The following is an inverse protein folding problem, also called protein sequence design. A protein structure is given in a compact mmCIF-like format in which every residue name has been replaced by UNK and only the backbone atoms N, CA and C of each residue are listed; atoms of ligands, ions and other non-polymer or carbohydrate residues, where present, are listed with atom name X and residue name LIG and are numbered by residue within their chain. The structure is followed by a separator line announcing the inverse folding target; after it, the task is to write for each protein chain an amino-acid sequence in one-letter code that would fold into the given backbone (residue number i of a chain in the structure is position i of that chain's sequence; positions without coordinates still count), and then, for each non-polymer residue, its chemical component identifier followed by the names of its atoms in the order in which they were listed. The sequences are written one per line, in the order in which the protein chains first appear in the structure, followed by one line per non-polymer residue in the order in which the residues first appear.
data_IF_612068667097
#
_entry.id   IF_612068667097
#
_cell.length_a   1.000
_cell.length_b   1.000
_cell.length_c   1.000
_cell.angle_alpha   90.00
_cell.angle_beta   90.00
_cell.angle_gamma   90.00
#
_symmetry.space_group_name_H-M   'P 1'
#
loop_
_entity.id
_entity.type
_entity.pdbx_description
1 polymer ?
#
# COMPACT_ATOMS: atom_id res chain seq x y z
N UNK A 1 -37.15 26.45 -15.05
CA UNK A 1 -37.07 26.44 -13.26
C UNK A 1 -38.22 24.79 -12.85
N UNK A 2 -37.71 24.01 -13.14
CA UNK A 2 -38.22 22.83 -12.52
C UNK A 2 -37.18 22.05 -12.59
N UNK A 3 -36.38 21.74 -11.10
CA UNK A 3 -35.12 20.42 -11.04
C UNK A 3 -35.66 19.37 -10.45
N UNK A 4 -35.82 18.11 -11.29
CA UNK A 4 -35.93 16.89 -11.47
C UNK A 4 -34.81 16.25 -10.01
N UNK A 5 -35.06 15.74 -8.99
CA UNK A 5 -34.61 15.24 -8.48
C UNK A 5 -34.28 13.61 -8.58
N UNK A 6 -33.11 13.40 -8.30
CA UNK A 6 -32.33 11.75 -8.68
C UNK A 6 -32.79 11.09 -7.45
N UNK A 7 -33.32 10.18 -7.18
CA UNK A 7 -33.07 9.31 -5.85
C UNK A 7 -32.28 8.69 -6.17
N UNK A 8 -31.04 8.58 -5.55
CA UNK A 8 -30.12 7.34 -5.11
C UNK A 8 -30.32 6.76 -4.00
N UNK A 9 -30.82 5.46 -3.98
CA UNK A 9 -31.44 4.27 -3.05
C UNK A 9 -29.64 4.16 -2.04
N UNK A 10 -29.37 4.96 -1.20
CA UNK A 10 -28.75 4.43 0.01
C UNK A 10 -28.78 2.95 0.11
N UNK A 11 -27.58 2.29 -0.52
CA UNK A 11 -27.67 0.79 0.62
C UNK A 11 -27.16 1.13 1.70
N UNK A 12 -27.61 0.79 2.63
CA UNK A 12 -27.61 0.67 4.22
C UNK A 12 -26.20 -0.39 4.10
N UNK A 13 -24.88 0.20 4.15
CA UNK A 13 -23.89 -0.97 4.64
C UNK A 13 -24.47 -0.52 6.36
N UNK A 14 -24.00 -2.19 6.43
CA UNK A 14 -24.42 -3.27 7.74
C UNK A 14 -23.23 -1.72 8.62
N UNK A 15 -23.81 -1.39 9.74
CA UNK A 15 -23.19 -0.81 10.91
C UNK A 15 -22.26 -2.16 11.55
N UNK A 16 -20.91 -1.91 10.96
CA UNK A 16 -19.89 -3.11 12.17
C UNK A 16 -19.70 -2.12 13.28
N UNK A 17 -19.63 -2.95 14.39
CA UNK A 17 -19.71 -2.64 15.70
C UNK A 17 -18.30 -2.57 15.37
N UNK A 18 -17.62 -1.18 15.51
CA UNK A 18 -16.28 -0.17 16.04
C UNK A 18 -16.42 -1.22 17.46
N UNK A 19 -15.26 -2.06 17.72
CA UNK A 19 -15.41 -2.43 18.77
C UNK A 19 -13.76 -1.45 19.09
N UNK A 20 -14.47 -0.41 19.91
CA UNK A 20 -13.42 0.42 20.74
C UNK A 20 -12.98 -0.14 21.84
N UNK A 21 -11.60 -0.99 21.33
CA UNK A 21 -10.69 -1.33 21.92
C UNK A 21 -10.42 0.32 22.31
N UNK A 22 -10.43 0.87 23.63
CA UNK A 22 -10.13 1.61 24.63
C UNK A 22 -8.50 0.88 24.81
N UNK A 23 -7.84 0.86 24.13
CA UNK A 23 -5.91 1.17 24.55
C UNK A 23 -5.89 2.08 25.52
N UNK A 24 -6.42 1.35 26.85
CA UNK A 24 -6.00 2.38 28.23
C UNK A 24 -4.42 2.04 28.03
N UNK A 25 -3.87 2.86 27.43
CA UNK A 25 -2.23 2.47 28.07
C UNK A 25 -2.33 2.79 29.41
N UNK A 26 -2.09 1.42 29.96
CA UNK A 26 -1.04 0.99 31.32
C UNK A 26 0.27 1.05 31.10
N UNK A 27 0.74 1.99 31.22
CA UNK A 27 2.28 2.22 31.14
C UNK A 27 2.42 1.59 32.71
N UNK A 28 2.80 0.85 32.40
CA UNK A 28 3.46 -0.34 33.25
C UNK A 28 4.96 0.25 33.62
N UNK A 29 5.41 1.08 33.60
CA UNK A 29 6.93 1.37 34.50
C UNK A 29 6.90 0.25 35.50
N UNK A 30 8.06 -0.84 34.63
CA UNK A 30 7.83 -1.63 35.34
C UNK A 30 8.96 -1.52 36.16
N UNK A 31 9.02 -0.35 37.30
CA UNK A 31 9.88 -0.34 38.14
C UNK A 31 10.95 -1.21 38.79
N UNK A 32 11.91 -1.99 37.85
CA UNK A 32 12.69 -3.04 38.15
C UNK A 32 14.16 -2.10 39.13
N UNK A 33 13.19 -1.69 40.39
CA UNK A 33 14.06 -0.85 41.57
C UNK A 33 13.99 -2.28 42.98
N UNK A 34 13.64 -3.30 42.84
CA UNK A 34 13.20 -4.11 44.20
C UNK A 34 14.53 -4.89 43.78
N UNK A 35 15.60 -4.36 44.03
CA UNK A 35 16.95 -5.59 44.32
C UNK A 35 16.42 -5.89 46.14
N UNK A 36 16.97 -7.12 45.88
CA UNK A 36 16.58 -8.52 47.21
C UNK A 36 17.58 -7.93 47.78
N UNK A 37 17.22 -7.16 48.77
CA UNK A 37 17.76 -7.25 50.65
C UNK A 37 17.07 -9.11 51.05
N UNK A 38 17.88 -9.46 50.56
CA UNK A 38 18.24 -11.01 51.55
C UNK A 38 18.66 -10.67 52.71
N UNK A 39 18.02 -10.76 53.47
CA UNK A 39 18.50 -10.74 54.92
C UNK A 39 19.35 -11.86 55.48
N UNK A 40 20.61 -11.74 55.73
CA UNK A 40 21.52 -12.88 55.97
C UNK A 40 20.88 -13.46 56.92
N UNK A 41 20.90 -14.67 56.91
CA UNK A 41 20.80 -15.81 58.02
C UNK A 41 21.89 -15.75 59.09
N UNK A 42 22.42 -14.37 59.68
CA UNK A 42 22.87 -14.98 60.92
C UNK A 42 22.82 -15.90 61.93
N UNK A 43 23.18 -17.13 61.48
CA UNK A 43 23.19 -18.54 62.01
C UNK A 43 24.75 -18.39 62.82
N UNK A 44 25.07 -17.74 63.68
CA UNK A 44 25.58 -17.85 64.82
C UNK A 44 25.40 -19.16 65.46
N UNK A 45 25.93 -19.94 65.32
CA UNK A 45 25.75 -21.26 66.52
C UNK A 45 27.14 -21.24 67.19
N UNK A 46 26.87 -20.30 68.29
CA UNK A 46 28.05 -20.66 69.07
C UNK A 46 27.38 -21.65 70.20
N UNK A 47 28.04 -22.78 69.78
CA UNK A 47 28.00 -24.17 70.87
C UNK A 47 29.27 -23.96 71.09
N UNK A 48 30.02 -23.02 71.88
CA UNK A 48 30.99 -23.12 73.00
C UNK A 48 30.72 -24.55 73.39
N UNK A 49 31.34 -25.86 73.25
CA UNK A 49 31.81 -27.00 73.64
C UNK A 49 32.71 -26.49 75.11
N UNK A 50 32.26 -26.28 76.04
CA UNK A 50 32.64 -26.72 77.51
C UNK A 50 34.12 -27.38 76.98
N UNK A 51 35.24 -27.35 77.11
CA UNK A 51 36.91 -27.62 77.62
C UNK A 51 37.10 -28.28 78.48
N UNK A 52 36.20 -29.59 79.15
CA UNK A 52 36.40 -30.01 80.40
C UNK A 52 37.58 -30.94 80.34
N UNK A 53 38.76 -30.52 81.27
CA UNK A 53 40.18 -30.36 81.32
C UNK A 53 40.15 -32.14 81.71
N UNK A 54 40.73 -32.89 81.76
CA UNK A 54 40.79 -34.09 82.82
C UNK A 54 41.36 -34.13 83.79
N UNK A 55 40.76 -33.64 85.04
CA UNK A 55 41.25 -33.98 86.08
C UNK A 55 42.19 -35.22 86.44
N UNK A 56 43.99 -34.36 86.69
CA UNK A 56 44.45 -35.95 87.15
C UNK A 56 44.50 -35.95 88.21
N UNK A 57 44.00 -37.19 88.78
CA UNK A 57 43.63 -38.19 89.75
C UNK A 57 45.31 -38.08 90.20
N UNK A 58 45.49 -37.74 90.98
CA UNK A 58 46.69 -37.96 91.67
C UNK A 58 46.91 -39.70 92.30
N UNK A 59 47.85 -40.63 91.80
CA UNK A 59 47.68 -41.88 92.10
C UNK A 59 48.75 -41.61 93.39
N UNK A 60 48.17 -41.89 94.87
CA UNK A 60 48.50 -41.75 96.08
C UNK A 60 49.74 -43.04 95.82
N UNK A 61 51.57 -42.80 96.18
CA UNK A 61 52.35 -43.79 96.32
C UNK A 61 52.02 -44.48 97.67
N UNK A 62 51.82 -45.86 97.86
CA UNK A 62 51.71 -46.94 99.12
C UNK A 62 53.40 -46.54 98.92
N UNK A 63 53.68 -46.14 100.09
CA UNK A 63 55.37 -46.41 100.23
C UNK A 63 54.68 -47.54 100.95
N UNK A 64 55.01 -48.90 100.39
CA UNK A 64 54.99 -49.82 102.14
C UNK A 64 56.48 -50.95 102.68
N UNK A 65 56.85 -50.32 103.71
CA UNK A 65 57.83 -50.16 104.41
C UNK A 65 57.53 -51.66 105.17
N UNK A 66 58.44 -52.41 104.49
CA UNK A 66 59.00 -54.01 104.82
C UNK A 66 59.89 -54.40 104.20
N UNK A 67 61.04 -53.65 105.09
CA UNK A 67 62.64 -54.32 105.21
C UNK A 67 62.21 -54.70 106.45
N UNK A 68 62.52 -56.15 106.53
CA UNK A 68 63.21 -56.94 107.90
C UNK A 68 63.98 -58.84 106.99
N UNK A 69 64.78 -58.08 106.24
CA UNK A 69 65.29 -59.46 105.35
C UNK A 69 65.98 -60.36 106.28
N UNK A 70 65.76 -61.35 106.54
CA UNK A 70 66.73 -62.23 106.96
C UNK A 70 68.05 -63.20 106.75
N UNK A 71 68.55 -62.43 105.28
CA UNK A 71 69.54 -62.64 104.53
C UNK A 71 69.97 -61.60 103.75
N UNK A 72 70.83 -61.29 103.15
CA UNK A 72 71.51 -59.95 102.30
C UNK A 72 71.01 -60.60 100.99
N UNK A 73 71.03 -61.89 100.73
CA UNK A 73 70.69 -62.61 99.41
C UNK A 73 69.40 -62.26 98.95
N UNK A 74 68.20 -62.53 99.53
CA UNK A 74 67.04 -62.11 99.87
C UNK A 74 66.61 -60.50 99.60
N UNK A 75 66.98 -59.70 100.17
CA UNK A 75 67.70 -58.34 99.73
C UNK A 75 67.31 -58.07 98.38
N UNK A 76 68.70 -58.37 98.11
CA UNK A 76 68.83 -58.51 96.65
C UNK A 76 68.53 -58.95 95.41
N UNK A 77 67.58 -59.86 95.82
CA UNK A 77 66.57 -60.67 95.01
C UNK A 77 65.48 -59.50 94.88
N UNK A 78 64.87 -59.38 96.01
CA UNK A 78 63.38 -58.52 95.68
C UNK A 78 63.82 -57.19 95.28
N UNK A 79 65.17 -56.72 95.46
CA UNK A 79 65.39 -55.05 94.51
C UNK A 79 65.43 -55.65 93.25
N UNK A 80 66.36 -56.92 92.59
CA UNK A 80 66.23 -57.23 91.87
C UNK A 80 64.92 -56.94 90.87
N UNK A 81 63.62 -57.74 91.70
CA UNK A 81 62.28 -57.96 91.19
C UNK A 81 61.83 -56.78 91.08
N UNK A 82 61.70 -56.22 91.87
CA UNK A 82 61.15 -54.28 92.12
C UNK A 82 61.60 -53.62 91.21
N UNK A 83 63.26 -53.86 90.53
CA UNK A 83 63.44 -53.04 89.35
C UNK A 83 62.56 -53.88 87.98
N UNK A 84 63.11 -55.21 87.92
CA UNK A 84 62.28 -55.99 87.04
C UNK A 84 60.83 -55.82 86.41
N UNK A 85 60.29 -55.22 87.78
CA UNK A 85 58.57 -54.64 87.87
C UNK A 85 58.34 -53.56 87.63
N UNK A 86 59.46 -52.72 87.92
CA UNK A 86 59.35 -50.59 87.58
C UNK A 86 59.76 -50.91 85.93
N UNK A 87 60.85 -52.09 85.63
CA UNK A 87 60.78 -51.73 83.65
C UNK A 87 59.35 -52.68 83.05
N UNK A 88 59.30 -53.82 83.43
CA UNK A 88 58.26 -54.38 83.23
C UNK A 88 56.69 -53.14 83.14
N UNK A 89 56.45 -52.66 84.31
CA UNK A 89 55.78 -51.14 84.18
C UNK A 89 55.80 -50.44 83.32
N UNK A 90 56.95 -49.79 83.00
CA UNK A 90 57.34 -48.41 82.28
C UNK A 90 57.38 -49.45 80.72
N UNK A 91 57.49 -50.52 80.51
CA UNK A 91 57.88 -51.19 79.03
C UNK A 91 55.91 -51.05 78.81
N UNK A 92 54.95 -51.76 80.05
CA UNK A 92 53.70 -51.81 79.30
C UNK A 92 53.02 -50.53 79.32
N UNK A 93 53.44 -49.44 79.94
CA UNK A 93 53.05 -48.02 80.13
C UNK A 93 53.59 -47.29 78.73
N UNK A 94 54.67 -47.76 78.35
CA UNK A 94 55.19 -46.91 76.61
C UNK A 94 54.45 -47.84 75.92
N UNK A 95 54.44 -48.89 75.86
CA UNK A 95 53.57 -49.85 74.91
C UNK A 95 51.95 -49.68 75.11
N UNK A 96 51.10 -49.38 75.74
CA UNK A 96 49.88 -48.74 75.61
C UNK A 96 49.91 -46.60 75.15
N UNK A 97 51.12 -46.17 75.17
CA UNK A 97 51.09 -44.48 74.85
C UNK A 97 51.21 -44.91 73.38
N UNK A 98 52.41 -45.93 72.82
CA UNK A 98 52.52 -46.29 71.45
C UNK A 98 51.43 -46.75 70.85
N UNK A 99 50.59 -47.81 71.55
CA UNK A 99 49.03 -47.73 71.20
C UNK A 99 48.09 -46.73 70.87
N UNK A 100 48.11 -46.00 71.96
CA UNK A 100 47.17 -44.59 71.84
C UNK A 100 47.58 -43.87 70.67
N UNK A 101 49.06 -43.52 70.58
CA UNK A 101 49.46 -42.50 69.55
C UNK A 101 49.30 -43.69 68.09
N UNK A 102 48.93 -45.12 68.24
CA UNK A 102 48.95 -45.07 66.61
C UNK A 102 47.16 -45.26 66.11
N UNK A 103 46.39 -44.97 66.85
CA UNK A 103 45.15 -44.99 67.10
C UNK A 103 45.06 -43.17 66.67
N UNK A 104 45.63 -42.50 67.13
CA UNK A 104 45.45 -41.37 67.10
C UNK A 104 46.13 -40.84 65.70
N UNK A 105 47.23 -41.78 65.21
CA UNK A 105 47.60 -41.29 64.09
C UNK A 105 46.61 -41.79 62.94
N UNK A 106 46.07 -42.85 63.05
CA UNK A 106 45.28 -43.68 62.14
C UNK A 106 43.76 -42.70 62.02
N UNK A 107 43.72 -42.11 63.10
CA UNK A 107 41.94 -41.05 63.33
C UNK A 107 42.12 -40.00 62.64
N UNK A 108 43.56 -39.65 62.80
CA UNK A 108 43.89 -38.32 62.17
C UNK A 108 44.19 -38.59 60.54
N UNK A 109 45.19 -39.97 60.20
CA UNK A 109 44.52 -40.09 58.44
C UNK A 109 43.35 -40.36 58.40
N UNK A 110 42.47 -40.96 58.95
CA UNK A 110 40.70 -41.23 58.41
C UNK A 110 40.69 -39.51 58.13
N UNK A 111 40.58 -39.02 58.84
CA UNK A 111 40.15 -37.30 59.06
C UNK A 111 40.71 -36.83 57.86
N UNK A 112 42.08 -36.51 57.50
CA UNK A 112 43.38 -36.28 56.53
C UNK A 112 41.91 -36.59 55.53
N UNK A 113 41.70 -38.27 54.87
CA UNK A 113 41.29 -38.70 53.68
C UNK A 113 40.04 -38.04 53.42
N UNK A 114 38.80 -37.78 54.97
CA UNK A 114 37.65 -37.58 54.68
C UNK A 114 38.33 -36.27 54.03
N UNK A 115 38.58 -35.36 54.70
CA UNK A 115 39.17 -33.62 54.04
C UNK A 115 39.14 -33.62 52.81
N UNK A 116 40.32 -34.36 52.44
CA UNK A 116 40.41 -34.89 50.87
C UNK A 116 39.44 -35.03 50.15
N UNK A 117 38.70 -35.98 50.35
CA UNK A 117 37.56 -36.14 49.78
C UNK A 117 36.19 -35.31 49.56
N UNK A 118 36.31 -34.43 50.63
CA UNK A 118 35.26 -33.22 50.67
C UNK A 118 36.07 -31.96 49.90
N UNK A 119 37.09 -32.20 49.37
CA UNK A 119 37.93 -31.12 49.04
C UNK A 119 37.57 -31.46 47.41
N UNK A 120 38.07 -33.12 46.61
CA UNK A 120 37.98 -33.37 45.69
C UNK A 120 36.39 -33.08 45.05
N UNK A 121 35.40 -33.20 45.65
CA UNK A 121 34.03 -33.51 45.52
C UNK A 121 33.66 -31.61 45.54
N UNK A 122 33.91 -30.93 46.56
CA UNK A 122 34.18 -29.00 46.14
C UNK A 122 34.63 -28.71 44.68
N UNK A 123 35.93 -28.95 44.53
CA UNK A 123 36.56 -28.88 43.41
C UNK A 123 35.91 -29.64 41.77
N UNK A 124 35.35 -30.67 42.20
CA UNK A 124 34.19 -31.54 41.15
C UNK A 124 32.90 -30.53 41.03
N UNK A 125 32.54 -30.06 41.87
CA UNK A 125 31.25 -29.11 41.86
C UNK A 125 31.51 -27.68 41.37
N UNK A 126 32.89 -27.56 41.60
CA UNK A 126 33.06 -26.05 41.52
C UNK A 126 33.66 -25.92 39.94
N UNK A 127 34.17 -27.15 39.03
CA UNK A 127 34.06 -27.49 37.57
C UNK A 127 32.96 -27.59 36.95
N UNK A 128 32.08 -28.70 37.39
CA UNK A 128 31.01 -27.84 36.87
C UNK A 128 29.97 -26.76 36.61
N UNK A 129 30.03 -26.04 37.48
CA UNK A 129 29.73 -25.15 37.90
C UNK A 129 30.60 -23.97 36.58
N UNK A 130 31.77 -24.08 36.67
CA UNK A 130 32.07 -23.65 35.44
C UNK A 130 31.79 -23.70 34.22
N UNK A 131 32.09 -24.97 33.48
CA UNK A 131 31.00 -25.60 32.51
C UNK A 131 29.90 -24.91 32.14
N UNK A 132 28.97 -25.04 33.38
CA UNK A 132 27.34 -24.01 33.22
C UNK A 132 27.24 -23.08 32.78
N UNK A 133 28.28 -22.21 33.67
CA UNK A 133 28.49 -20.68 33.43
C UNK A 133 28.87 -20.47 32.22
N UNK A 134 29.86 -21.53 31.32
CA UNK A 134 29.94 -21.17 30.23
C UNK A 134 29.15 -21.60 29.18
N UNK A 135 28.21 -22.83 28.80
CA UNK A 135 27.59 -22.96 28.19
C UNK A 135 25.93 -22.06 28.40
N UNK A 136 26.03 -21.26 29.54
CA UNK A 136 25.06 -20.51 29.62
C UNK A 136 25.25 -19.27 28.53
N UNK A 137 26.74 -18.52 28.99
CA UNK A 137 27.30 -17.20 28.12
C UNK A 137 27.55 -17.75 26.57
N UNK A 138 27.38 -18.88 26.40
CA UNK A 138 27.13 -19.43 24.76
C UNK A 138 25.81 -19.98 24.02
N UNK A 139 25.00 -20.21 25.25
CA UNK A 139 23.52 -19.79 24.64
C UNK A 139 22.90 -18.20 24.88
N UNK A 140 23.52 -17.60 25.60
CA UNK A 140 23.19 -15.90 25.77
C UNK A 140 23.71 -15.09 24.32
N UNK A 141 25.11 -15.66 23.84
CA UNK A 141 25.45 -15.40 22.59
C UNK A 141 24.98 -15.51 21.43
N UNK A 142 24.50 -16.84 21.60
CA UNK A 142 23.27 -17.22 20.05
C UNK A 142 22.14 -16.41 19.74
N UNK A 143 21.31 -16.02 21.14
CA UNK A 143 19.98 -15.60 21.62
C UNK A 143 20.53 -14.26 21.21
N UNK A 144 21.47 -13.46 21.15
CA UNK A 144 22.02 -11.82 21.15
C UNK A 144 22.34 -11.30 19.50
N UNK A 145 23.50 -12.94 18.90
CA UNK A 145 22.99 -13.23 17.59
C UNK A 145 21.88 -13.35 16.55
N UNK A 146 20.79 -13.90 17.57
CA UNK A 146 19.44 -14.18 16.75
C UNK A 146 19.00 -12.62 16.66
N UNK A 147 18.86 -12.19 17.77
CA UNK A 147 18.34 -10.69 17.87
C UNK A 147 18.93 -9.80 17.09
N UNK A 148 20.22 -9.69 17.17
CA UNK A 148 20.53 -8.91 16.01
C UNK A 148 20.22 -9.38 14.31
N UNK A 149 20.47 -10.46 14.33
CA UNK A 149 20.16 -10.73 12.91
C UNK A 149 18.14 -10.59 12.66
N UNK A 150 17.32 -10.67 13.59
CA UNK A 150 16.06 -10.21 13.38
C UNK A 150 15.78 -8.55 13.42
N UNK A 151 16.34 -8.11 14.37
CA UNK A 151 16.63 -6.42 14.48
C UNK A 151 16.91 -6.06 12.80
N UNK A 152 18.10 -6.69 11.89
CA UNK A 152 18.44 -6.67 10.72
C UNK A 152 17.46 -6.93 9.84
N UNK A 153 16.48 -7.82 10.07
CA UNK A 153 15.06 -8.19 9.28
C UNK A 153 14.08 -7.04 9.08
N UNK A 154 14.00 -6.66 10.42
CA UNK A 154 13.00 -6.07 10.76
C UNK A 154 13.57 -4.34 10.17
N UNK A 155 14.57 -3.81 10.02
CA UNK A 155 15.11 -2.47 9.57
C UNK A 155 14.81 -2.87 8.27
N UNK A 156 15.24 -3.98 7.33
CA UNK A 156 15.15 -4.03 6.27
C UNK A 156 13.69 -4.33 5.81
N UNK A 157 12.67 -4.82 6.43
CA UNK A 157 11.43 -4.47 6.21
C UNK A 157 10.76 -3.20 6.30
N UNK A 158 11.23 -2.24 7.01
CA UNK A 158 10.83 -1.12 7.43
C UNK A 158 11.46 -0.09 6.03
N UNK A 159 12.68 -0.48 5.68
CA UNK A 159 13.05 -0.02 4.68
C UNK A 159 12.58 0.36 3.06
N UNK A 160 11.83 -1.30 3.26
CA UNK A 160 11.19 -1.61 1.65
C UNK A 160 9.97 -0.77 2.25
N UNK A 161 9.27 -1.28 3.24
CA UNK A 161 7.85 0.00 3.70
C UNK A 161 7.93 1.03 2.72
N UNK A 162 9.20 2.02 3.28
CA UNK A 162 9.17 3.49 3.10
C UNK A 162 9.44 3.48 1.71
N UNK A 163 10.00 2.99 0.92
CA UNK A 163 10.54 2.84 -0.46
C UNK A 163 9.05 2.61 -1.14
N UNK A 164 8.18 1.13 -0.70
CA UNK A 164 6.71 1.22 -1.66
C UNK A 164 5.96 1.99 -1.36
N UNK A 165 5.85 2.92 -0.07
CA UNK A 165 4.95 4.24 0.47
C UNK A 165 5.39 5.40 -0.29
N UNK A 166 6.45 5.62 -0.62
CA UNK A 166 7.62 6.96 -1.54
C UNK A 166 6.84 6.81 -2.77
N UNK A 167 7.07 5.33 -3.65
CA UNK A 167 6.64 4.99 -4.68
C UNK A 167 4.90 5.37 -5.04
N UNK A 168 3.93 5.32 -4.29
CA UNK A 168 2.81 5.45 -4.16
C UNK A 168 2.43 6.21 -4.38
N UNK A 169 2.97 7.19 -2.99
CA UNK A 169 3.22 8.87 -3.25
C UNK A 169 3.75 9.67 -4.43
N UNK A 170 4.92 9.33 -5.40
CA UNK A 170 5.45 9.48 -6.34
C UNK A 170 4.32 9.37 -7.44
N UNK A 171 3.73 8.44 -7.57
CA UNK A 171 2.56 8.19 -8.56
C UNK A 171 0.92 8.52 -8.63
N UNK A 172 0.81 8.93 -7.13
CA UNK A 172 -0.51 9.85 -6.93
C UNK A 172 -0.20 11.48 -7.23
N UNK A 173 1.28 11.55 -6.83
CA UNK A 173 1.95 12.95 -7.68
C UNK A 173 1.76 13.30 -9.22
N UNK A 174 2.19 12.47 -9.92
CA UNK A 174 2.20 11.88 -11.02
C UNK A 174 0.61 12.22 -11.86
N UNK A 175 -0.06 11.48 -11.09
CA UNK A 175 -1.69 11.53 -11.68
C UNK A 175 -1.99 12.95 -11.20
N UNK A 176 -1.98 13.34 -9.65
CA UNK A 176 -2.57 14.68 -9.48
C UNK A 176 -1.75 16.01 -10.91
N UNK A 177 -0.65 15.69 -11.32
CA UNK A 177 0.19 16.62 -12.14
C UNK A 177 -0.78 15.76 -13.92
N UNK A 178 -0.84 15.07 -14.30
CA UNK A 178 -1.69 14.68 -15.25
C UNK A 178 -2.85 15.01 -15.05
N UNK A 179 -4.11 15.56 -14.29
CA UNK A 179 -5.30 15.66 -13.79
C UNK A 179 -4.67 17.55 -14.17
N UNK A 180 -4.08 18.26 -13.40
CA UNK A 180 -3.84 19.32 -13.62
C UNK A 180 -3.69 19.91 -15.25
N UNK A 181 -3.12 19.09 -15.56
CA UNK A 181 -2.97 19.18 -17.24
C UNK A 181 -3.93 19.15 -18.07
N UNK A 182 -4.70 18.21 -17.95
CA UNK A 182 -6.65 17.99 -18.45
C UNK A 182 -7.29 19.13 -17.87
N UNK A 183 -7.26 20.01 -16.94
CA UNK A 183 -7.79 21.22 -16.68
C UNK A 183 -7.40 22.34 -17.30
N UNK A 184 -5.78 22.51 -17.13
CA UNK A 184 -5.36 23.76 -17.90
C UNK A 184 -5.80 23.32 -19.86
N UNK A 185 -5.75 22.36 -20.32
CA UNK A 185 -6.18 22.52 -21.90
C UNK A 185 -7.95 22.14 -21.91
N UNK A 186 -8.73 21.98 -21.11
CA UNK A 186 -9.84 22.12 -21.03
C UNK A 186 -10.02 23.78 -20.47
N UNK A 187 -9.32 24.53 -19.51
CA UNK A 187 -9.91 25.86 -19.65
C UNK A 187 -9.33 26.85 -20.67
N UNK A 188 -8.53 26.31 -21.73
CA UNK A 188 -7.59 27.14 -22.67
C UNK A 188 -8.49 26.84 -23.80
N UNK A 189 -8.91 25.52 -23.83
CA UNK A 189 -10.35 25.34 -25.15
C UNK A 189 -11.59 25.79 -24.60
N UNK A 190 -12.02 26.31 -23.38
CA UNK A 190 -13.26 26.81 -22.85
C UNK A 190 -12.84 28.45 -23.44
N UNK A 191 -11.73 29.01 -23.77
CA UNK A 191 -11.76 30.61 -23.69
C UNK A 191 -10.96 30.24 -25.27
N UNK A 192 -10.59 29.83 -25.75
CA UNK A 192 -10.76 29.60 -27.68
C UNK A 192 -11.64 30.08 -28.05
N UNK A 193 -13.22 28.96 -27.29
CA UNK A 193 -14.11 29.07 -27.71
C UNK A 193 -15.09 30.70 -27.46
N UNK A 194 -14.92 31.23 -25.62
CA UNK A 194 -15.28 32.44 -25.85
C UNK A 194 -14.98 33.32 -26.60
N UNK A 195 -13.61 33.44 -27.00
CA UNK A 195 -12.96 34.37 -28.14
C UNK A 195 -13.62 33.79 -29.76
N UNK A 196 -13.90 32.76 -29.90
CA UNK A 196 -14.81 32.92 -30.99
C UNK A 196 -15.84 32.94 -31.39
N UNK A 197 -16.45 32.92 -30.37
CA UNK A 197 -18.05 33.67 -29.43
C UNK A 197 -18.15 34.90 -29.61
N UNK A 198 -17.04 35.76 -29.23
CA UNK A 198 -17.01 37.08 -29.16
C UNK A 198 -16.42 37.92 -30.83
N UNK A 199 -15.96 37.00 -31.52
CA UNK A 199 -15.31 37.46 -32.79
C UNK A 199 -16.55 37.32 -33.82
N UNK A 200 -17.65 36.03 -33.16
CA UNK A 200 -18.60 36.09 -34.43
C UNK A 200 -19.67 37.06 -34.08
N UNK A 201 -19.90 37.49 -32.84
CA UNK A 201 -20.69 38.20 -32.28
C UNK A 201 -20.24 39.68 -33.11
N UNK A 202 -18.78 40.00 -32.94
CA UNK A 202 -18.61 41.31 -34.02
C UNK A 202 -18.69 41.23 -35.67
N UNK A 203 -18.66 40.21 -35.58
CA UNK A 203 -19.30 39.91 -37.35
C UNK A 203 -20.41 40.32 -37.27
N UNK A 204 -21.30 39.68 -36.60
CA UNK A 204 -22.56 39.99 -36.80
C UNK A 204 -23.37 41.64 -36.30
N UNK A 205 -22.17 42.34 -35.76
CA UNK A 205 -22.48 43.87 -35.42
C UNK A 205 -21.82 44.26 -36.74
N UNK A 206 -21.15 44.15 -37.73
CA UNK A 206 -20.65 44.31 -38.89
C UNK A 206 -21.55 44.23 -39.57
N UNK A 207 -22.20 43.25 -39.87
CA UNK A 207 -23.24 42.72 -40.93
C UNK A 207 -24.56 43.67 -40.69
N UNK A 208 -24.36 43.94 -39.34
CA UNK A 208 -26.24 45.15 -39.20
C UNK A 208 -25.88 46.57 -39.21
N UNK A 209 -24.64 46.98 -39.23
CA UNK A 209 -24.21 48.05 -39.59
C UNK A 209 -24.09 48.37 -40.92
N UNK A 210 -23.74 47.40 -42.02
CA UNK A 210 -23.53 47.19 -43.27
C UNK A 210 -25.35 47.12 -43.85
N UNK A 211 -26.22 46.60 -43.48
CA UNK A 211 -27.78 46.24 -43.57
C UNK A 211 -28.20 47.98 -43.33
N UNK A 212 -27.23 48.30 -42.32
CA UNK A 212 -28.34 49.82 -41.91
C UNK A 212 -28.02 50.58 -42.89
N UNK A 213 -26.27 51.09 -43.45
CA UNK A 213 -26.08 51.60 -44.35
C UNK A 213 -26.13 51.40 -46.17
N UNK A 214 -26.87 49.91 -46.19
CA UNK A 214 -27.40 49.99 -47.34
C UNK A 214 -28.95 50.43 -47.30
N UNK A 215 -29.62 49.82 -46.08
CA UNK A 215 -31.05 50.65 -45.96
C UNK A 215 -30.97 52.42 -46.10
N UNK A 216 -30.15 53.07 -45.25
CA UNK A 216 -30.27 54.65 -45.81
C UNK A 216 -29.49 54.89 -46.96
N UNK A 217 -28.95 53.87 -47.72
CA UNK A 217 -28.20 54.64 -49.87
C UNK A 217 -29.62 54.40 -50.01
N UNK A 218 -30.43 53.35 -49.45
CA UNK A 218 -31.79 53.22 -50.74
C UNK A 218 -33.12 54.09 -50.66
N UNK A 219 -32.69 54.45 -48.96
CA UNK A 219 -34.14 55.61 -48.54
C UNK A 219 -33.32 57.15 -49.94
N UNK A 220 -31.89 57.25 -49.78
CA UNK A 220 -31.60 58.22 -50.36
C UNK A 220 -31.40 58.03 -51.96
N UNK A 221 -31.42 56.95 -52.08
CA UNK A 221 -32.33 56.38 -54.21
C UNK A 221 -33.25 57.03 -54.25
N UNK A 222 -34.59 56.83 -53.66
CA UNK A 222 -36.25 57.04 -53.15
C UNK A 222 -35.97 58.02 -53.74
N UNK A 223 -35.13 58.90 -52.57
CA UNK A 223 -35.43 60.27 -52.61
C UNK A 223 -35.23 61.32 -53.75
N UNK A 224 -33.97 60.78 -54.57
CA UNK A 224 -33.35 61.21 -55.35
C UNK A 224 -34.23 60.75 -56.99
N UNK A 225 -35.03 59.46 -56.90
CA UNK A 225 -35.85 58.92 -57.80
C UNK A 225 -37.12 60.36 -57.67
N UNK A 226 -37.68 60.18 -56.61
CA UNK A 226 -39.14 61.11 -56.66
C UNK A 226 -38.59 62.86 -56.65
N UNK A 227 -37.04 63.14 -56.60
CA UNK A 227 -37.04 64.69 -56.95
C UNK A 227 -36.51 64.36 -58.75
N UNK A 228 -35.95 63.37 -59.48
CA UNK A 228 -36.50 63.34 -60.68
C UNK A 228 -37.59 63.73 -61.33
N UNK A 229 -38.18 62.66 -60.83
CA UNK A 229 -40.00 63.10 -61.38
C UNK A 229 -40.63 63.96 -60.69
N UNK A 230 -40.21 64.53 -59.65
CA UNK A 230 -41.16 66.29 -59.72
C UNK A 230 -40.51 66.81 -60.63
N UNK A 231 -39.17 67.22 -60.81
CA UNK A 231 -38.45 67.64 -62.25
C UNK A 231 -39.21 67.63 -63.45
N UNK A 232 -39.21 66.14 -64.09
CA UNK A 232 -39.83 65.76 -64.88
C UNK A 232 -41.61 66.03 -65.39
N UNK A 233 -41.84 66.51 -64.42
CA UNK A 233 -43.20 66.72 -64.33
C UNK A 233 -43.60 68.29 -64.39
N UNK A 234 -42.73 68.59 -63.81
CA UNK A 234 -42.40 70.89 -63.86
C UNK A 234 -42.17 70.55 -65.65
N UNK A 235 -41.28 69.89 -66.11
CA UNK A 235 -40.58 70.18 -67.26
C UNK A 235 -41.77 70.32 -68.36
N UNK A 236 -42.67 68.75 -68.40
CA UNK A 236 -43.56 67.96 -68.74
C UNK A 236 -44.82 68.97 -69.40
N UNK A 237 -45.14 69.60 -68.04
CA UNK A 237 -46.03 71.18 -67.68
C UNK A 237 -45.74 72.04 -68.67
N UNK A 238 -44.44 72.71 -68.74
CA UNK A 238 -43.92 73.96 -69.13
C UNK A 238 -44.11 72.85 -71.05
N UNK A 239 -43.96 71.94 -70.94
CA UNK A 239 -43.94 71.88 -72.40
C UNK A 239 -45.51 71.28 -72.93
N UNK A 240 -46.87 71.02 -72.30
CA UNK A 240 -48.03 71.05 -72.17
C UNK A 240 -48.33 72.24 -72.33
N UNK A 241 -48.17 73.38 -71.07
CA UNK A 241 -48.50 74.50 -71.79
C UNK A 241 -48.10 75.20 -73.52
N UNK A 242 -46.73 74.55 -73.92
CA UNK A 242 -46.17 74.75 -75.02
C UNK A 242 -47.11 74.06 -76.27
N UNK A 243 -47.58 73.36 -75.81
CA UNK A 243 -48.59 72.17 -76.64
C UNK A 243 -49.65 72.52 -76.74
N UNK A 244 -50.10 73.07 -75.57
CA UNK A 244 -51.74 73.62 -75.67
C UNK A 244 -51.73 75.03 -76.78
N UNK A 245 -50.87 75.33 -77.25
CA UNK A 245 -50.86 76.75 -78.13
C UNK A 245 -50.74 75.94 -79.30
N UNK A 246 -49.78 74.72 -79.65
CA UNK A 246 -49.80 74.23 -81.04
C UNK A 246 -50.87 73.35 -81.36
N UNK A 247 -52.08 72.36 -80.38
CA UNK A 247 -52.95 71.62 -80.78
C UNK A 247 -54.34 72.08 -80.43
N UNK A 248 -55.03 73.45 -81.25
CA UNK A 248 -56.31 72.97 -81.19
C UNK A 248 -55.96 72.54 -83.21
N UNK A 249 -55.46 70.55 -83.13
CA UNK A 249 -56.38 70.11 -83.98
C UNK A 249 -56.26 68.96 -83.80
N UNK A 250 -57.15 67.90 -83.36
CA UNK A 250 -57.71 66.73 -83.78
C UNK A 250 -57.28 65.40 -82.64
N UNK A 251 -58.09 64.68 -82.34
CA UNK A 251 -58.28 63.25 -81.44
C UNK A 251 -57.48 62.27 -81.72
N UNK A 252 -57.42 61.21 -81.32
CA UNK A 252 -57.20 59.86 -80.23
C UNK A 252 -57.91 58.76 -81.30
N UNK A 253 -56.57 57.88 -80.63
CA UNK A 253 -57.55 56.26 -81.18
C UNK A 253 -56.98 55.32 -80.36
N UNK A 254 -57.27 54.16 -79.69
CA UNK A 254 -57.43 53.30 -78.54
C UNK A 254 -56.27 51.75 -79.31
N UNK A 255 -56.44 51.11 -77.83
CA UNK A 255 -56.21 49.91 -77.57
C UNK A 255 -55.02 49.03 -78.36
N UNK A 256 -54.62 48.21 -77.05
CA UNK A 256 -54.62 46.44 -77.17
C UNK A 256 -53.92 46.32 -75.65
N UNK A 257 -54.36 44.89 -74.78
CA UNK A 257 -54.50 43.77 -75.67
C UNK A 257 -53.11 42.76 -74.99
N UNK A 258 -53.20 41.31 -74.61
CA UNK A 258 -52.40 40.28 -74.21
C UNK A 258 -51.86 40.23 -72.70
N UNK A 259 -52.70 38.60 -71.96
CA UNK A 259 -53.10 37.32 -72.10
C UNK A 259 -51.43 36.57 -71.84
N UNK A 260 -51.84 35.37 -71.46
CA UNK A 260 -50.88 33.96 -70.70
C UNK A 260 -50.03 34.02 -69.89
N UNK A 261 -49.75 32.90 -69.63
CA UNK A 261 -50.34 31.81 -69.14
C UNK A 261 -48.78 31.05 -68.65
N UNK A 262 -49.39 29.87 -67.83
CA UNK A 262 -49.45 28.69 -67.74
C UNK A 262 -47.96 27.97 -67.21
N UNK A 263 -48.18 26.69 -66.68
CA UNK A 263 -46.62 25.96 -66.41
C UNK A 263 -46.14 26.22 -65.12
N UNK A 264 -45.42 25.38 -64.37
CA UNK A 264 -44.96 23.92 -64.46
C UNK A 264 -44.96 23.42 -63.05
N UNK A 265 -45.09 22.55 -62.51
CA UNK A 265 -44.84 21.28 -63.07
C UNK A 265 -43.55 20.92 -62.27
N UNK A 266 -43.39 20.22 -61.06
CA UNK A 266 -41.80 19.33 -60.22
C UNK A 266 -42.31 18.55 -59.08
N UNK A 267 -42.80 17.80 -59.58
CA UNK A 267 -42.82 16.17 -58.98
C UNK A 267 -41.27 15.96 -58.36
N UNK A 268 -41.09 16.04 -57.36
CA UNK A 268 -39.83 15.33 -56.70
C UNK A 268 -40.07 14.64 -56.16
N UNK A 269 -39.76 13.11 -56.42
CA UNK A 269 -40.45 11.77 -55.72
C UNK A 269 -39.30 11.62 -54.71
N UNK A 270 -39.77 11.98 -53.20
CA UNK A 270 -39.02 11.32 -52.13
C UNK A 270 -39.47 10.26 -51.14
N UNK A 271 -39.04 9.39 -52.66
CA UNK A 271 -39.00 7.64 -52.31
C UNK A 271 -37.58 7.45 -51.72
N UNK A 272 -37.62 7.17 -50.33
CA UNK A 272 -36.86 6.27 -49.04
C UNK A 272 -35.58 6.47 -48.96
N UNK A 273 -35.33 7.42 -48.20
CA UNK A 273 -34.00 7.15 -47.61
C UNK A 273 -33.74 6.22 -46.92
N UNK A 274 -34.41 5.12 -46.35
CA UNK A 274 -34.42 4.23 -45.06
C UNK A 274 -35.01 2.94 -46.13
N UNK A 275 -34.53 2.43 -47.20
CA UNK A 275 -34.20 1.75 -47.51
C UNK A 275 -33.29 0.60 -46.39
N UNK A 276 -33.48 -1.02 -45.94
CA UNK A 276 -33.17 -1.88 -45.13
C UNK A 276 -31.95 -2.41 -45.83
N UNK A 277 -31.49 -2.40 -47.44
CA UNK A 277 -30.40 -2.47 -48.32
C UNK A 277 -29.66 -1.41 -47.97
N UNK A 278 -29.72 -0.21 -48.31
CA UNK A 278 -28.92 0.60 -47.95
C UNK A 278 -28.59 0.88 -46.35
N UNK A 279 -28.91 0.24 -45.48
CA UNK A 279 -28.41 0.47 -44.15
C UNK A 279 -27.97 -0.68 -44.13
N UNK A 280 -28.18 -1.91 -44.63
CA UNK A 280 -27.23 -3.00 -44.42
C UNK A 280 -25.62 -2.98 -45.32
N UNK A 281 -25.41 -2.33 -46.60
CA UNK A 281 -24.57 -1.89 -46.58
C UNK A 281 -23.75 -0.58 -46.13
N UNK A 282 -24.37 0.29 -45.79
CA UNK A 282 -23.33 1.32 -44.43
C UNK A 282 -22.97 0.35 -43.33
N UNK A 283 -23.31 -0.55 -42.58
CA UNK A 283 -23.23 -1.41 -41.66
C UNK A 283 -21.77 -1.83 -42.01
N UNK A 284 -22.34 -2.91 -43.01
CA UNK A 284 -21.16 -3.90 -43.62
C UNK A 284 -19.66 -2.68 -43.54
N UNK A 285 -20.05 -1.07 -44.50
CA UNK A 285 -18.92 -0.54 -45.11
C UNK A 285 -17.87 -0.35 -43.23
N UNK A 286 -19.23 0.27 -41.99
CA UNK A 286 -18.22 0.83 -41.27
C UNK A 286 -17.74 -0.39 -40.48
N UNK A 287 -18.02 -1.66 -40.24
CA UNK A 287 -17.44 -2.99 -39.70
C UNK A 287 -15.85 -2.96 -40.26
N UNK A 288 -16.37 -3.06 -42.37
CA UNK A 288 -14.75 -3.31 -42.75
C UNK A 288 -13.80 -1.66 -42.31
N UNK A 289 -14.49 -0.63 -42.19
CA UNK A 289 -13.89 0.39 -41.80
C UNK A 289 -13.09 0.14 -40.30
N UNK A 290 -13.83 -0.29 -39.43
CA UNK A 290 -13.60 -0.80 -38.13
C UNK A 290 -12.00 -2.06 -37.98
N UNK A 291 -12.35 -2.85 -38.97
CA UNK A 291 -11.66 -3.95 -38.89
C UNK A 291 -10.10 -3.45 -39.82
N UNK A 292 -10.01 -2.34 -40.13
CA UNK A 292 -8.90 -1.38 -41.02
C UNK A 292 -8.14 -1.32 -39.87
N UNK A 293 -8.99 -0.53 -38.91
CA UNK A 293 -7.86 -0.47 -37.05
C UNK A 293 -7.30 -1.12 -36.56
N UNK A 294 -6.78 -0.53 -35.59
CA UNK A 294 -5.77 -2.03 -34.64
C UNK A 294 -6.79 -2.53 -33.81
N UNK A 295 -6.82 -3.33 -32.77
CA UNK A 295 -7.59 -4.80 -32.31
C UNK A 295 -8.27 -3.84 -31.16
N UNK A 296 -7.18 -2.78 -30.64
CA UNK A 296 -8.19 -2.16 -29.23
C UNK A 296 -9.14 -1.28 -29.70
N UNK A 297 -9.08 -0.15 -30.71
CA UNK A 297 -9.78 0.79 -31.44
C UNK A 297 -11.08 -0.02 -32.53
N UNK A 298 -10.70 -0.96 -32.96
CA UNK A 298 -11.73 -2.11 -33.75
C UNK A 298 -12.23 -2.30 -32.91
N UNK A 299 -12.65 -2.72 -31.44
CA UNK A 299 -13.60 -2.98 -30.28
C UNK A 299 -14.01 -1.81 -30.03
N UNK A 300 -13.87 -0.70 -29.99
CA UNK A 300 -14.21 0.65 -29.31
C UNK A 300 -15.77 0.67 -30.69
N UNK A 301 -15.12 0.81 -32.05
CA UNK A 301 -16.00 1.36 -32.64
C UNK A 301 -16.83 0.16 -32.88
N UNK A 302 -16.53 -1.43 -33.16
CA UNK A 302 -17.90 -2.06 -32.88
C UNK A 302 -19.30 -1.79 -31.91
N UNK A 303 -18.24 -1.88 -30.29
CA UNK A 303 -19.21 -1.24 -29.31
C UNK A 303 -19.82 -0.12 -29.30
N UNK A 304 -19.29 0.97 -30.29
CA UNK A 304 -19.75 2.30 -30.40
C UNK A 304 -21.18 1.85 -31.35
N UNK A 305 -21.15 1.22 -32.47
CA UNK A 305 -22.13 1.04 -33.62
C UNK A 305 -23.00 0.16 -32.80
N UNK A 306 -22.26 -1.03 -31.68
CA UNK A 306 -24.07 -1.71 -31.27
C UNK A 306 -24.26 -0.81 -30.46
N UNK A 307 -24.26 0.20 -29.36
CA UNK A 307 -24.66 0.86 -28.64
C UNK A 307 -25.69 1.87 -29.12
N UNK A 308 -25.54 2.08 -30.29
CA UNK A 308 -26.38 2.89 -31.54
C UNK A 308 -27.35 2.27 -31.64
N UNK A 309 -27.30 1.19 -32.21
CA UNK A 309 -28.47 0.44 -32.52
C UNK A 309 -28.86 -0.68 -31.52
N UNK A 310 -28.99 -0.28 -30.55
CA UNK A 310 -29.17 -1.00 -29.16
C UNK A 310 -30.75 -1.29 -29.34
N UNK A 311 -31.82 -1.89 -28.67
CA UNK A 311 -33.22 -1.75 -28.92
C UNK A 311 -33.58 -0.67 -27.81
N UNK A 312 -33.30 -0.67 -26.68
CA UNK A 312 -33.39 0.30 -25.08
C UNK A 312 -33.41 1.43 -25.71
N UNK A 313 -31.86 1.95 -26.68
CA UNK A 313 -31.47 3.13 -27.05
C UNK A 313 -32.51 3.65 -28.02
N UNK A 314 -33.53 2.70 -28.54
CA UNK A 314 -34.21 3.34 -29.72
C UNK A 314 -36.05 2.46 -29.50
N UNK A 315 -36.61 2.90 -28.50
CA UNK A 315 -37.32 2.31 -28.00
C UNK A 315 -39.00 2.50 -28.89
N UNK A 316 -38.99 3.18 -30.25
CA UNK A 316 -39.89 4.14 -31.14
C UNK A 316 -39.36 2.93 -32.12
N UNK A 317 -38.19 1.98 -32.60
CA UNK A 317 -38.02 1.49 -33.32
C UNK A 317 -37.50 -0.20 -33.03
N UNK A 318 -38.13 -0.54 -32.38
CA UNK A 318 -37.40 -1.41 -31.94
C UNK A 318 -36.96 -2.62 -32.01
N UNK A 319 -38.10 -3.29 -33.00
CA UNK A 319 -38.16 -4.49 -33.91
C UNK A 319 -36.94 -3.89 -35.32
N UNK A 320 -36.89 -2.65 -35.47
CA UNK A 320 -36.08 -2.28 -36.17
C UNK A 320 -34.48 -2.50 -35.96
N UNK A 321 -34.15 -1.87 -34.96
CA UNK A 321 -32.83 -1.94 -33.71
C UNK A 321 -32.28 -3.56 -33.45
N UNK A 322 -33.59 -4.09 -33.55
CA UNK A 322 -33.35 -5.56 -33.35
C UNK A 322 -32.39 -6.12 -34.54
N UNK A 323 -33.10 -5.84 -35.59
CA UNK A 323 -32.80 -6.62 -37.23
C UNK A 323 -31.21 -5.70 -37.37
N UNK A 324 -31.28 -4.37 -37.35
CA UNK A 324 -30.10 -3.81 -37.72
C UNK A 324 -29.07 -4.67 -36.14
N UNK A 325 -28.88 -4.78 -35.25
CA UNK A 325 -28.29 -5.84 -34.15
C UNK A 325 -28.00 -6.77 -34.72
N UNK A 326 -28.74 -7.37 -35.19
CA UNK A 326 -28.42 -9.06 -35.89
C UNK A 326 -27.35 -8.58 -36.85
N UNK A 327 -27.97 -8.37 -37.83
CA UNK A 327 -26.73 -7.54 -38.82
C UNK A 327 -25.60 -7.35 -38.36
N UNK A 328 -25.38 -6.59 -37.85
CA UNK A 328 -23.86 -6.00 -36.92
C UNK A 328 -23.20 -7.18 -36.32
N UNK A 329 -24.23 -8.08 -35.75
CA UNK A 329 -23.34 -9.09 -34.89
C UNK A 329 -22.97 -10.11 -36.13
N UNK A 330 -23.75 -10.48 -36.65
CA UNK A 330 -23.16 -10.92 -38.22
C UNK A 330 -22.28 -10.84 -38.97
N UNK A 331 -22.11 -9.73 -39.58
CA UNK A 331 -20.88 -9.09 -40.07
C UNK A 331 -19.87 -9.10 -38.55
N UNK A 332 -19.70 -8.96 -37.98
CA UNK A 332 -18.90 -8.53 -36.87
C UNK A 332 -17.74 -10.31 -36.62
N UNK A 333 -19.18 -11.51 -36.66
CA UNK A 333 -18.32 -12.30 -36.49
C UNK A 333 -17.91 -12.82 -37.96
N UNK A 334 -18.39 -12.68 -39.33
CA UNK A 334 -17.29 -13.03 -40.34
C UNK A 334 -16.21 -12.17 -40.58
N UNK A 335 -16.27 -11.26 -39.90
CA UNK A 335 -14.87 -10.62 -39.86
C UNK A 335 -13.54 -11.47 -38.68
N UNK A 336 -14.07 -11.32 -37.56
CA UNK A 336 -13.07 -12.43 -36.50
C UNK A 336 -12.89 -13.36 -37.59
N UNK A 337 -14.10 -14.20 -37.90
CA UNK A 337 -13.64 -15.52 -38.63
C UNK A 337 -12.74 -14.97 -39.81
N UNK A 338 -12.86 -14.10 -40.37
CA UNK A 338 -11.77 -13.90 -41.38
C UNK A 338 -10.07 -13.39 -41.02
N UNK A 339 -10.20 -12.59 -39.91
CA UNK A 339 -9.55 -12.45 -38.64
C UNK A 339 -8.85 -13.80 -38.47
N UNK A 340 -9.44 -14.85 -37.80
CA UNK A 340 -9.08 -15.83 -37.46
C UNK A 340 -8.67 -16.93 -38.86
N UNK A 341 -9.04 -17.12 -39.85
CA UNK A 341 -8.52 -18.01 -41.12
C UNK A 341 -7.25 -17.09 -41.40
N UNK A 342 -7.21 -15.88 -41.68
CA UNK A 342 -5.62 -15.13 -42.18
C UNK A 342 -4.66 -14.92 -40.95
N UNK A 343 -4.94 -15.50 -40.09
CA UNK A 343 -3.76 -15.62 -39.19
C UNK A 343 -3.05 -16.08 -38.91
N UNK A 344 -3.23 -17.21 -39.09
CA UNK A 344 -2.73 -19.04 -39.63
C UNK A 344 -1.13 -18.66 -40.52
N UNK A 345 -1.01 -18.18 -41.12
CA UNK A 345 -0.20 -17.71 -42.57
C UNK A 345 1.09 -17.19 -42.18
N UNK A 346 1.10 -15.88 -41.28
CA UNK A 346 1.97 -14.63 -40.82
C UNK A 346 2.80 -14.86 -40.15
N UNK A 347 3.65 -15.67 -39.30
CA UNK A 347 4.54 -16.25 -38.79
C UNK A 347 6.19 -15.48 -40.03
N UNK A 348 6.09 -14.12 -39.61
CA UNK A 348 7.34 -13.39 -40.06
C UNK A 348 7.84 -12.24 -39.02
N UNK A 349 8.29 -12.39 -37.85
CA UNK A 349 9.60 -12.03 -37.93
C UNK A 349 10.07 -11.43 -37.77
N UNK A 350 10.10 -10.32 -36.21
CA UNK A 350 10.13 -8.93 -35.80
C UNK A 350 10.67 -8.90 -34.63
N UNK A 351 11.90 -10.00 -33.70
CA UNK A 351 12.27 -9.48 -32.80
C UNK A 351 13.06 -8.23 -32.90
N UNK A 352 12.81 -7.27 -31.92
CA UNK A 352 13.04 -6.00 -31.99
C UNK A 352 13.77 -6.15 -30.43
N UNK A 353 14.25 -7.31 -30.02
CA UNK A 353 14.99 -6.98 -28.18
C UNK A 353 15.46 -5.79 -28.16
N UNK A 354 15.22 -4.65 -27.95
CA UNK A 354 16.21 -3.52 -27.33
C UNK A 354 16.48 -4.39 -26.08
N UNK A 355 17.59 -4.50 -26.05
CA UNK A 355 19.19 -4.56 -25.42
C UNK A 355 19.22 -2.78 -24.92
N UNK A 356 18.57 -2.76 -23.58
CA UNK A 356 19.42 -1.33 -22.98
C UNK A 356 20.71 -2.21 -22.19
N UNK A 357 21.66 -1.36 -23.20
CA UNK A 357 22.87 -1.78 -22.10
C UNK A 357 23.04 -0.49 -21.10
N UNK A 358 23.62 -1.14 -20.17
CA UNK A 358 24.35 -0.03 -18.85
C UNK A 358 24.00 1.10 -18.83
#
# INVERSE_FOLDING_TARGET
MTTAATGLAARKFGKWPLAEHASSGEDDVWDESKVDQGEEGSTADERLHGSGSPTTSHASSNFSSSILAKSPEDALAAMFDQRVQLLSSTLEGLKGKCEVLQEQLAESSAVCTSYASRLARSEDGARRLRVESELGRERERQLQQEAARLEALLEASRLQASYSEARHQAAMAEERARAERLRAMRDDALLQRDTALSELSGCYADVDALQATLADSALYVRYLRKRLLELELQLARQQQQQQQQQHQQQPTSDGGSGSGSASGGGGGGGAGVFSLATIRTAIHGAVAEAAACGEEERRKRVRQLQLRWHPDKNPVLTEFATEVSKIINEAVAEMEQRAAAGGAGGGGGGGGGVQRDL
#
